data_IF_836109426237
#
_entry.id   IF_836109426237
#
_cell.length_a   1.000
_cell.length_b   1.000
_cell.length_c   1.000
_cell.angle_alpha   90.00
_cell.angle_beta   90.00
_cell.angle_gamma   90.00
#
_symmetry.space_group_name_H-M   'P 1'
#
loop_
_entity.id
_entity.type
_entity.pdbx_description
1 polymer ?
#
# COMPACT_ATOMS: atom_id res chain seq x y z
N UNK A 1 -20.41 -11.95 32.47
CA UNK A 1 -18.81 -11.44 32.28
C UNK A 1 -19.60 -11.43 30.34
N UNK A 2 -19.71 -11.02 29.60
CA UNK A 2 -19.82 -11.13 28.13
C UNK A 2 -18.51 -10.83 27.71
N UNK A 3 -17.91 -11.56 27.40
CA UNK A 3 -16.67 -11.79 26.17
C UNK A 3 -16.86 -11.06 25.17
N UNK A 4 -16.75 -9.45 25.36
CA UNK A 4 -16.75 -8.65 24.59
C UNK A 4 -15.07 -9.32 23.30
N UNK A 5 -15.85 -10.20 22.20
CA UNK A 5 -15.91 -10.69 20.69
C UNK A 5 -14.71 -9.58 20.12
N UNK A 6 -13.62 -9.75 19.95
CA UNK A 6 -12.51 -9.16 19.09
C UNK A 6 -13.40 -8.66 17.68
N UNK A 7 -13.41 -7.57 17.28
CA UNK A 7 -13.45 -6.92 16.36
C UNK A 7 -12.71 -5.94 15.50
N UNK A 8 -11.63 -6.71 14.75
CA UNK A 8 -10.41 -6.26 14.22
C UNK A 8 -11.40 -5.08 13.39
N UNK A 9 -10.88 -3.69 13.06
CA UNK A 9 -11.40 -3.01 12.07
C UNK A 9 -9.68 -2.34 11.57
N UNK A 10 -10.32 -2.37 9.75
CA UNK A 10 -9.07 -1.90 8.68
C UNK A 10 -9.59 -0.23 8.71
N UNK A 11 -8.27 0.31 9.27
CA UNK A 11 -8.72 1.94 9.73
C UNK A 11 -8.20 2.20 8.09
N UNK A 12 -9.25 2.88 7.51
CA UNK A 12 -9.21 4.14 6.38
C UNK A 12 -8.41 5.21 6.49
N UNK A 13 -9.40 6.04 7.46
CA UNK A 13 -8.70 7.38 8.05
C UNK A 13 -8.91 7.81 9.24
N UNK A 14 -8.13 9.19 9.80
CA UNK A 14 -8.19 9.61 11.49
C UNK A 14 -8.31 11.15 10.66
N UNK A 15 -9.90 11.34 11.46
CA UNK A 15 -9.62 13.06 11.28
C UNK A 15 -9.86 13.29 13.17
N UNK A 16 -9.09 14.65 13.18
CA UNK A 16 -9.07 15.38 14.33
C UNK A 16 -10.05 16.35 14.38
N UNK A 17 -10.92 16.48 15.25
CA UNK A 17 -11.70 17.33 15.14
C UNK A 17 -11.61 18.04 16.14
N UNK A 18 -11.10 18.28 17.54
CA UNK A 18 -10.72 18.81 18.51
C UNK A 18 -9.45 18.20 19.44
N UNK A 19 -8.55 19.37 19.71
CA UNK A 19 -7.99 18.30 20.87
C UNK A 19 -8.23 17.27 21.86
N UNK A 20 -8.05 15.61 21.88
CA UNK A 20 -8.14 14.56 22.07
C UNK A 20 -9.75 13.74 21.37
N UNK A 21 -10.21 14.43 20.61
CA UNK A 21 -11.34 14.17 19.72
C UNK A 21 -11.00 13.28 18.53
N UNK A 22 -11.08 12.09 18.09
CA UNK A 22 -10.60 11.71 17.13
C UNK A 22 -12.27 10.96 16.22
N UNK A 23 -11.93 10.76 14.67
CA UNK A 23 -13.06 9.92 14.16
C UNK A 23 -12.10 9.15 13.28
N UNK A 24 -12.36 7.68 13.65
CA UNK A 24 -11.76 6.65 12.85
C UNK A 24 -13.00 6.42 11.99
N UNK A 25 -12.60 6.29 10.47
CA UNK A 25 -13.40 5.65 9.61
C UNK A 25 -12.78 4.00 9.23
N UNK A 26 -13.56 2.95 9.34
CA UNK A 26 -13.08 2.03 8.93
C UNK A 26 -13.70 0.28 8.22
N UNK A 27 -13.50 -0.61 8.66
CA UNK A 27 -14.72 -1.33 8.36
C UNK A 27 -13.91 -2.87 9.31
N UNK A 28 -15.14 -3.49 9.49
CA UNK A 28 -14.91 -5.00 10.02
C UNK A 28 -14.68 -5.74 9.23
N UNK A 29 -13.37 -6.65 9.46
CA UNK A 29 -12.40 -7.61 8.28
C UNK A 29 -14.00 -8.67 8.03
N UNK A 30 -14.65 -8.87 8.81
CA UNK A 30 -15.48 -10.23 8.04
C UNK A 30 -17.06 -9.27 7.83
N UNK A 31 -17.16 -7.75 7.25
CA UNK A 31 -18.27 -7.80 7.05
C UNK A 31 -17.86 -5.99 6.45
N UNK A 32 -17.47 -6.63 5.17
CA UNK A 32 -17.20 -4.59 4.08
C UNK A 32 -18.13 -4.76 3.32
N UNK A 33 -20.15 -4.94 4.04
CA UNK A 33 -20.44 -4.44 3.55
C UNK A 33 -20.40 -2.94 2.57
N UNK A 34 -20.38 -3.59 1.10
CA UNK A 34 -20.19 -2.24 0.37
C UNK A 34 -20.82 -1.02 0.45
N UNK A 35 -21.94 -1.50 1.17
CA UNK A 35 -23.40 -0.77 1.31
C UNK A 35 -23.39 0.37 2.22
N UNK A 36 -22.21 0.26 4.02
CA UNK A 36 -22.31 0.82 4.39
C UNK A 36 -20.67 1.21 5.06
N UNK A 37 -20.43 2.39 5.37
CA UNK A 37 -19.38 2.21 5.77
C UNK A 37 -19.77 2.67 7.51
N UNK A 38 -18.43 2.71 8.44
CA UNK A 38 -18.45 2.36 9.64
C UNK A 38 -17.05 3.67 10.23
N UNK A 39 -17.38 4.63 11.23
CA UNK A 39 -17.00 5.35 12.14
C UNK A 39 -16.77 4.89 13.96
N UNK A 40 -15.47 5.52 14.38
CA UNK A 40 -15.57 4.98 15.38
C UNK A 40 -15.26 6.19 15.92
N UNK A 41 -16.01 7.01 16.61
CA UNK A 41 -15.52 8.26 17.36
C UNK A 41 -15.08 7.81 18.70
N UNK A 42 -13.78 8.65 19.09
CA UNK A 42 -13.28 8.20 19.81
C UNK A 42 -12.34 9.87 20.65
N UNK A 43 -12.86 10.13 22.23
CA UNK A 43 -11.70 10.89 22.88
C UNK A 43 -10.56 9.85 23.32
N UNK A 44 -9.70 10.68 23.53
CA UNK A 44 -8.38 9.66 23.59
C UNK A 44 -7.98 10.22 24.84
N UNK A 45 -7.31 9.78 25.58
CA UNK A 45 -6.04 9.87 26.66
C UNK A 45 -4.85 9.79 25.95
N UNK A 46 -4.01 9.75 24.67
CA UNK A 46 -3.21 9.81 24.38
C UNK A 46 -3.48 9.85 22.52
N UNK A 47 -2.82 11.05 21.97
CA UNK A 47 -2.88 11.52 20.86
C UNK A 47 -2.85 10.56 19.82
N UNK A 48 -3.78 10.28 18.96
CA UNK A 48 -3.92 9.19 17.69
C UNK A 48 -3.14 10.08 16.35
N UNK A 49 -2.97 11.33 17.30
CA UNK A 49 -2.02 12.19 15.62
C UNK A 49 -0.87 11.38 15.47
N UNK A 50 -0.01 10.66 16.17
CA UNK A 50 1.26 9.59 16.15
C UNK A 50 0.75 8.72 14.83
N UNK A 51 -0.33 8.24 14.52
CA UNK A 51 -0.31 6.62 13.72
C UNK A 51 -1.06 7.32 12.49
N UNK A 52 -1.62 8.64 12.76
CA UNK A 52 -1.98 9.34 10.90
C UNK A 52 -1.36 9.60 10.14
N UNK A 53 0.54 9.37 10.51
CA UNK A 53 1.16 9.30 9.33
C UNK A 53 1.63 8.11 8.74
N UNK A 54 1.10 6.55 9.56
CA UNK A 54 0.91 5.73 9.05
C UNK A 54 -0.55 5.06 8.51
N UNK A 55 -1.61 5.92 8.64
CA UNK A 55 -2.64 5.32 8.17
C UNK A 55 -2.34 5.78 6.39
N UNK A 56 -2.93 4.52 5.77
CA UNK A 56 -2.44 3.81 4.11
C UNK A 56 -1.73 2.54 4.40
N UNK A 57 -0.85 1.96 5.29
CA UNK A 57 -0.01 1.02 5.55
C UNK A 57 -1.20 -0.31 6.13
N UNK A 58 -1.70 -0.66 5.68
CA UNK A 58 -2.55 -2.28 6.37
C UNK A 58 -2.87 -2.16 7.92
N UNK A 59 -3.47 -0.65 7.91
CA UNK A 59 -3.38 -0.27 9.65
C UNK A 59 -4.90 -1.27 10.04
N UNK A 60 -4.35 -2.13 11.35
CA UNK A 60 -5.97 -2.71 12.09
C UNK A 60 -6.28 -1.88 13.15
N UNK A 61 -7.20 -1.71 13.42
CA UNK A 61 -7.41 -1.72 14.87
C UNK A 61 -8.03 -2.60 15.65
N UNK A 62 -8.07 -3.05 16.92
CA UNK A 62 -9.04 -3.62 18.01
C UNK A 62 -9.51 -2.55 18.85
N UNK A 63 -10.90 -3.32 19.31
CA UNK A 63 -11.00 -2.41 20.90
C UNK A 63 -10.78 -3.64 21.71
N UNK A 64 -9.75 -3.88 22.54
CA UNK A 64 -9.82 -5.42 23.20
C UNK A 64 -10.43 -5.49 24.76
N UNK A 65 -10.70 -3.73 25.03
CA UNK A 65 -11.53 -3.49 26.12
C UNK A 65 -12.29 -2.20 26.12
N UNK A 66 -13.37 -1.85 27.10
CA UNK A 66 -13.99 -0.60 27.57
C UNK A 66 -13.27 0.36 27.67
N UNK A 67 -11.59 0.36 27.34
CA UNK A 67 -10.91 1.49 27.47
C UNK A 67 -9.50 1.04 26.76
N UNK A 68 -9.17 0.36 25.97
CA UNK A 68 -8.28 0.34 25.44
C UNK A 68 -8.42 -0.30 23.81
N UNK A 69 -7.59 0.55 23.16
CA UNK A 69 -7.38 0.50 21.57
C UNK A 69 -6.21 -0.36 21.38
N UNK A 70 -6.15 -1.17 20.76
CA UNK A 70 -5.19 -1.60 20.49
C UNK A 70 -4.51 -1.34 18.60
N UNK A 71 -3.15 -1.64 17.78
CA UNK A 71 -3.04 -1.27 16.36
C UNK A 71 -2.08 -1.93 16.05
N UNK A 72 -2.30 -2.68 15.40
CA UNK A 72 -1.40 -3.52 14.04
C UNK A 72 -1.14 -2.95 12.49
N UNK A 73 0.21 -3.39 12.50
CA UNK A 73 0.31 -2.71 10.96
C UNK A 73 1.10 -3.44 9.81
N UNK A 74 0.83 -4.00 8.92
CA UNK A 74 1.25 -4.92 7.68
C UNK A 74 0.03 -5.78 7.10
N UNK A 75 0.72 -6.22 6.16
CA UNK A 75 0.46 -7.24 4.81
C UNK A 75 -0.53 -8.54 5.71
N UNK A 76 -0.09 -8.74 6.39
CA UNK A 76 -0.67 -10.43 7.37
C UNK A 76 -0.74 -10.30 8.63
N UNK A 77 -1.53 -10.66 8.79
CA UNK A 77 -1.84 -10.59 10.93
C UNK A 77 -0.47 -11.03 11.64
N UNK A 78 0.01 -12.18 10.48
CA UNK A 78 1.04 -12.76 11.64
C UNK A 78 2.30 -12.42 11.39
N UNK A 79 2.83 -11.20 10.49
CA UNK A 79 3.88 -10.31 10.71
C UNK A 79 4.29 -9.20 11.38
N UNK A 80 2.65 -8.84 12.33
CA UNK A 80 3.23 -7.40 12.81
C UNK A 80 3.75 -7.34 14.26
N UNK A 81 4.38 -7.04 14.93
CA UNK A 81 4.77 -6.58 16.05
C UNK A 81 4.84 -5.19 16.67
N UNK A 82 3.31 -4.06 16.63
CA UNK A 82 3.52 -3.34 17.38
C UNK A 82 2.52 -3.31 18.36
N UNK A 83 3.25 -3.18 19.73
CA UNK A 83 2.49 -3.07 20.90
C UNK A 83 2.17 -1.59 20.92
N UNK A 84 1.02 -1.30 20.61
CA UNK A 84 0.57 0.22 20.58
C UNK A 84 -0.94 -0.03 21.88
N UNK A 85 -1.12 0.27 22.52
CA UNK A 85 -2.29 0.13 23.82
C UNK A 85 -2.20 1.67 23.59
N UNK A 86 -3.54 2.28 22.96
CA UNK A 86 -3.78 3.31 23.39
C UNK A 86 -5.24 3.24 23.95
N UNK A 87 -4.98 3.75 25.40
CA UNK A 87 -6.08 4.33 26.11
C UNK A 87 -6.89 5.62 25.88
N UNK A 88 -8.31 5.10 25.72
CA UNK A 88 -9.61 5.95 25.65
C UNK A 88 -10.60 6.60 26.56
N UNK A 89 -10.84 7.76 26.98
CA UNK A 89 -12.26 7.82 27.43
C UNK A 89 -13.38 7.25 27.31
N UNK A 90 -13.60 7.62 25.96
CA UNK A 90 -15.26 6.92 25.43
C UNK A 90 -14.96 6.91 23.46
N UNK A 91 -15.54 5.31 23.39
CA UNK A 91 -15.97 5.34 22.07
C UNK A 91 -17.22 5.27 22.06
N UNK A 92 -17.54 5.84 20.33
CA UNK A 92 -19.00 5.38 20.05
C UNK A 92 -18.91 4.69 18.28
N UNK A 93 -19.47 4.07 18.05
CA UNK A 93 -19.55 3.29 16.83
C UNK A 93 -20.68 3.53 16.36
N UNK A 94 -20.73 4.12 15.14
CA UNK A 94 -21.73 4.58 13.63
C UNK A 94 -21.91 3.48 12.90
N UNK A 95 -22.85 3.21 12.48
CA UNK A 95 -22.90 2.25 10.88
C UNK A 95 -23.37 3.32 9.86
N UNK A 96 -22.96 3.99 8.71
CA UNK A 96 -23.48 4.61 8.05
C UNK A 96 -23.86 4.62 6.66
N UNK A 97 -25.28 4.57 6.29
CA UNK A 97 -25.93 4.27 4.97
C UNK A 97 -25.22 5.27 4.16
N UNK A 98 -24.69 4.78 2.66
CA UNK A 98 -23.94 5.82 1.36
C UNK A 98 -25.21 6.15 1.05
N UNK A 99 -25.09 7.50 1.10
CA UNK A 99 -25.89 8.33 0.10
C UNK A 99 -26.20 7.83 -1.21
N UNK A 100 -27.74 8.10 -2.11
CA UNK A 100 -27.76 7.63 -3.37
C UNK A 100 -27.37 6.17 -3.83
N UNK A 101 -27.19 5.16 -2.94
CA UNK A 101 -27.07 3.77 -3.14
C UNK A 101 -27.84 3.43 -4.78
N UNK A 102 -29.19 3.11 -4.71
CA UNK A 102 -29.85 3.19 -6.34
C UNK A 102 -29.36 3.81 -7.04
N UNK A 103 -28.61 5.02 -7.58
CA UNK A 103 -28.17 5.69 -8.11
C UNK A 103 -27.16 5.34 -8.87
N UNK A 104 -25.61 5.71 -7.94
CA UNK A 104 -24.19 5.56 -7.70
C UNK A 104 -23.79 4.08 -8.22
N UNK A 105 -24.44 3.23 -7.20
CA UNK A 105 -23.95 2.11 -7.00
C UNK A 105 -24.09 1.29 -8.43
N UNK A 106 -24.77 1.20 -9.16
CA UNK A 106 -24.95 0.09 -10.53
C UNK A 106 -24.11 1.15 -11.33
N UNK A 107 -23.62 2.23 -11.13
CA UNK A 107 -22.97 3.30 -12.07
C UNK A 107 -21.40 2.96 -12.07
N UNK A 108 -21.11 3.02 -10.74
CA UNK A 108 -19.80 2.70 -10.05
C UNK A 108 -19.37 1.06 -10.56
N UNK A 109 -19.91 0.42 -10.44
CA UNK A 109 -19.99 -1.29 -10.88
C UNK A 109 -19.71 -1.18 -12.03
N UNK A 110 -20.56 -0.40 -12.97
CA UNK A 110 -20.42 -0.69 -14.54
C UNK A 110 -19.04 -0.18 -14.59
N UNK A 111 -18.24 1.02 -13.81
CA UNK A 111 -17.06 2.00 -14.46
C UNK A 111 -16.26 0.51 -14.32
N UNK A 112 -16.08 -0.18 -13.00
CA UNK A 112 -15.60 -0.76 -12.52
C UNK A 112 -15.38 -1.65 -13.46
N UNK A 113 -15.97 -2.29 -14.00
CA UNK A 113 -16.12 -3.31 -14.81
C UNK A 113 -15.60 -2.77 -16.10
N UNK A 114 -15.99 -1.64 -17.09
CA UNK A 114 -15.22 -1.11 -17.70
C UNK A 114 -13.49 -1.16 -17.17
N UNK A 115 -13.35 -0.40 -16.53
CA UNK A 115 -11.98 -0.26 -15.66
C UNK A 115 -11.18 -1.70 -15.85
N UNK A 116 -11.74 -2.53 -15.12
CA UNK A 116 -11.10 -4.08 -15.66
C UNK A 116 -10.96 -4.36 -16.97
N UNK A 117 -11.77 -4.45 -17.76
CA UNK A 117 -11.86 -4.84 -18.97
C UNK A 117 -10.44 -3.86 -19.96
N UNK A 118 -10.33 -2.97 -19.46
CA UNK A 118 -9.36 -1.79 -20.24
C UNK A 118 -7.88 -2.37 -19.50
N UNK A 119 -8.06 -2.56 -18.45
CA UNK A 119 -6.81 -3.54 -18.29
C UNK A 119 -6.27 -4.16 -18.46
N UNK A 120 -7.00 -5.73 -18.39
CA UNK A 120 -7.08 -7.01 -19.00
C UNK A 120 -6.59 -7.18 -20.34
N UNK A 121 -6.96 -5.48 -21.18
CA UNK A 121 -6.78 -5.25 -22.80
C UNK A 121 -5.56 -4.85 -22.59
N UNK A 122 -5.08 -4.30 -22.30
CA UNK A 122 -3.54 -3.72 -22.02
C UNK A 122 -2.61 -4.31 -21.32
N UNK A 123 -2.71 -5.25 -20.47
CA UNK A 123 -1.70 -5.88 -19.28
C UNK A 123 -0.66 -6.46 -20.01
N UNK A 124 -0.76 -7.45 -21.67
CA UNK A 124 -0.40 -8.47 -22.13
C UNK A 124 0.85 -7.35 -23.14
N UNK A 125 0.42 -6.13 -23.69
CA UNK A 125 1.44 -5.38 -24.32
C UNK A 125 2.45 -4.40 -22.97
N UNK A 126 1.76 -4.01 -21.43
CA UNK A 126 2.22 -3.49 -20.69
C UNK A 126 3.32 -4.71 -20.19
N UNK A 127 3.45 -5.80 -19.53
CA UNK A 127 4.10 -6.33 -19.15
C UNK A 127 4.99 -7.05 -20.00
N UNK A 128 5.10 -7.40 -21.44
CA UNK A 128 6.10 -7.31 -22.40
C UNK A 128 6.85 -6.35 -22.59
N UNK A 129 6.46 -4.48 -22.52
CA UNK A 129 7.46 -3.43 -22.33
C UNK A 129 8.20 -3.75 -21.27
N UNK A 130 7.34 -3.58 -20.02
CA UNK A 130 7.79 -3.77 -18.44
C UNK A 130 9.23 -4.93 -18.47
N UNK A 131 8.87 -5.94 -18.76
CA UNK A 131 9.63 -7.30 -19.08
C UNK A 131 11.18 -6.90 -19.11
N UNK A 132 11.49 -5.88 -20.41
CA UNK A 132 12.74 -5.31 -20.94
C UNK A 132 13.34 -4.85 -20.04
N UNK A 133 12.89 -3.80 -19.25
CA UNK A 133 13.14 -3.24 -18.20
C UNK A 133 13.68 -3.90 -16.78
N UNK A 134 12.64 -4.83 -16.66
CA UNK A 134 13.32 -5.45 -15.46
C UNK A 134 14.31 -6.71 -16.07
N UNK A 135 14.66 -6.89 -16.97
CA UNK A 135 15.31 -7.95 -17.48
C UNK A 135 16.79 -7.35 -17.59
N UNK A 136 17.02 -5.99 -17.86
CA UNK A 136 17.82 -4.85 -17.84
C UNK A 136 18.33 -4.41 -16.22
N UNK A 137 17.31 -4.12 -15.01
CA UNK A 137 17.78 -4.80 -13.72
C UNK A 137 18.18 -5.97 -13.04
N UNK A 138 17.66 -6.93 -13.76
CA UNK A 138 18.13 -8.16 -13.43
C UNK A 138 19.77 -8.58 -13.83
N UNK A 139 19.62 -7.70 -14.76
CA UNK A 139 21.63 -7.95 -15.70
C UNK A 139 22.08 -7.32 -14.85
N UNK A 140 21.89 -6.08 -14.06
CA UNK A 140 22.47 -5.22 -13.44
C UNK A 140 22.74 -5.56 -12.31
N UNK A 141 21.40 -6.14 -11.63
CA UNK A 141 21.93 -6.85 -10.17
C UNK A 141 23.00 -7.99 -10.40
N UNK A 142 22.68 -8.96 -10.85
CA UNK A 142 23.85 -10.21 -11.15
C UNK A 142 25.20 -9.54 -11.63
N UNK A 143 25.73 -8.35 -12.27
CA UNK A 143 27.10 -7.58 -12.12
C UNK A 143 27.29 -7.38 -11.07
N UNK A 144 26.68 -6.39 -10.48
CA UNK A 144 26.53 -5.70 -9.48
C UNK A 144 26.83 -6.37 -7.56
N UNK A 145 25.70 -6.86 -7.61
CA UNK A 145 25.32 -7.97 -6.30
C UNK A 145 25.94 -9.36 -6.44
N UNK A 146 25.48 -10.48 -7.68
CA UNK A 146 25.97 -11.41 -6.93
C UNK A 146 27.65 -11.86 -8.11
N UNK A 147 27.83 -11.02 -8.16
CA UNK A 147 29.44 -11.25 -8.75
C UNK A 147 30.38 -10.81 -7.54
N UNK A 148 30.74 -11.78 -6.58
CA UNK A 148 31.79 -11.41 -5.17
C UNK A 148 32.14 -10.13 -5.44
N UNK A 149 32.74 -9.25 -4.25
CA UNK A 149 33.76 -8.34 -3.90
C UNK A 149 33.10 -6.64 -4.91
N UNK A 150 31.28 -6.08 -5.06
CA UNK A 150 30.83 -5.31 -5.13
C UNK A 150 31.05 -4.07 -3.91
N UNK A 151 31.83 -3.43 -3.76
CA UNK A 151 31.57 -2.81 -2.43
C UNK A 151 31.72 -2.80 -1.60
N UNK A 152 32.39 -4.18 -1.68
CA UNK A 152 32.97 -4.78 0.00
C UNK A 152 32.05 -5.14 1.30
N UNK A 153 30.73 -5.12 0.84
CA UNK A 153 29.41 -6.10 2.11
C UNK A 153 29.91 -7.52 1.01
N UNK A 154 29.87 -8.51 2.12
CA UNK A 154 29.89 -9.80 1.69
C UNK A 154 28.65 -10.25 1.52
N UNK A 155 28.50 -11.57 0.22
CA UNK A 155 27.69 -11.74 0.15
C UNK A 155 26.30 -12.72 1.29
N UNK A 156 27.14 -12.71 2.52
CA UNK A 156 25.91 -13.02 3.88
C UNK A 156 25.45 -11.73 4.93
N UNK A 157 26.03 -10.40 4.95
CA UNK A 157 25.53 -9.48 5.18
C UNK A 157 23.70 -9.02 4.33
N UNK A 158 24.51 -9.38 2.99
CA UNK A 158 22.98 -9.19 1.78
C UNK A 158 22.18 -10.15 1.61
N UNK A 159 21.93 -11.12 2.09
CA UNK A 159 21.67 -12.54 2.44
C UNK A 159 20.39 -11.97 3.71
N UNK A 160 20.80 -11.50 4.44
CA UNK A 160 20.54 -11.24 6.23
C UNK A 160 18.90 -10.64 6.12
N UNK A 161 19.05 -9.50 5.06
CA UNK A 161 18.43 -8.72 5.06
C UNK A 161 17.18 -9.06 3.86
N UNK A 162 17.85 -10.10 3.12
CA UNK A 162 16.54 -10.18 2.01
C UNK A 162 15.98 -9.26 0.48
N UNK A 163 16.72 -8.42 0.92
CA UNK A 163 16.14 -7.36 0.59
C UNK A 163 16.19 -7.47 -1.02
N UNK A 164 17.68 -7.36 -1.66
CA UNK A 164 17.94 -7.48 -3.19
C UNK A 164 17.11 -8.62 -3.54
N UNK A 165 16.90 -9.98 -2.95
CA UNK A 165 16.29 -11.20 -3.07
C UNK A 165 14.95 -10.49 -3.91
N UNK A 166 14.48 -9.88 -2.59
CA UNK A 166 12.82 -9.11 -3.05
C UNK A 166 13.13 -8.33 -3.99
N UNK A 167 13.48 -7.85 -4.16
CA UNK A 167 13.59 -6.93 -6.02
C UNK A 167 13.90 -7.84 -6.59
N UNK A 168 14.66 -8.67 -6.62
CA UNK A 168 15.31 -9.32 -7.46
C UNK A 168 13.89 -9.98 -8.27
N UNK A 169 12.84 -10.89 -7.36
CA UNK A 169 11.68 -11.47 -7.75
C UNK A 169 10.57 -10.38 -7.90
N UNK A 170 10.19 -9.13 -7.41
CA UNK A 170 9.30 -8.23 -7.23
C UNK A 170 8.38 -8.45 -8.23
N UNK A 171 8.92 -8.39 -10.02
CA UNK A 171 7.66 -9.13 -11.17
C UNK A 171 7.80 -9.98 -11.59
N UNK A 172 8.12 -11.31 -10.93
CA UNK A 172 8.10 -12.94 -11.10
C UNK A 172 6.81 -13.01 -11.40
N UNK A 173 6.22 -12.31 -10.47
CA UNK A 173 4.49 -12.41 -10.66
C UNK A 173 4.12 -11.78 -11.67
N UNK A 174 3.48 -12.40 -13.14
CA UNK A 174 2.66 -12.49 -14.42
C UNK A 174 2.03 -11.56 -14.76
N UNK A 175 1.12 -10.95 -13.11
CA UNK A 175 0.28 -10.39 -13.46
C UNK A 175 -0.04 -9.71 -12.10
N UNK A 176 0.24 -8.58 -12.15
CA UNK A 176 0.17 -7.18 -11.59
C UNK A 176 -0.94 -6.12 -12.37
N UNK A 177 -2.01 -6.04 -11.91
CA UNK A 177 -2.60 -5.55 -12.77
C UNK A 177 -2.70 -3.58 -11.99
N UNK A 178 -2.24 -3.81 -11.06
CA UNK A 178 -1.87 -2.30 -9.45
C UNK A 178 -1.15 -1.79 -10.45
N UNK A 179 0.12 -2.27 -11.23
CA UNK A 179 1.29 -1.78 -11.39
C UNK A 179 1.27 -0.66 -12.64
N UNK A 180 0.19 -1.07 -13.46
CA UNK A 180 -0.56 -1.18 -14.91
C UNK A 180 -1.67 0.36 -14.51
N UNK A 181 -2.28 -0.02 -13.34
CA UNK A 181 -2.71 1.55 -12.83
C UNK A 181 -2.48 2.24 -12.02
N UNK A 182 -0.90 2.09 -11.28
CA UNK A 182 -0.08 3.13 -11.15
C UNK A 182 0.38 3.83 -12.31
N UNK A 183 0.36 3.73 -13.56
CA UNK A 183 0.68 4.06 -14.84
C UNK A 183 0.02 5.85 -14.44
N UNK A 184 -1.52 5.61 -14.79
CA UNK A 184 -2.50 6.64 -14.92
C UNK A 184 -2.64 7.40 -13.16
N UNK A 185 -2.19 7.10 -12.18
CA UNK A 185 -2.07 7.14 -10.36
C UNK A 185 -0.99 6.48 -10.09
N UNK A 186 0.47 7.08 -10.42
CA UNK A 186 1.39 6.96 -9.57
C UNK A 186 1.34 7.65 -7.90
N UNK A 187 0.77 7.73 -7.68
CA UNK A 187 0.80 8.23 -6.22
C UNK A 187 -1.00 7.87 -5.38
N UNK A 188 -1.95 6.77 -6.54
CA UNK A 188 -3.12 6.43 -5.95
C UNK A 188 -3.12 6.11 -4.44
N UNK A 189 -3.44 6.64 -3.82
CA UNK A 189 -4.05 6.50 -2.00
C UNK A 189 -4.98 5.30 -2.74
N UNK A 190 -4.72 4.03 -1.90
CA UNK A 190 -5.88 3.04 -1.85
C UNK A 190 -7.29 3.86 -1.19
N UNK A 191 -8.28 3.13 -2.25
CA UNK A 191 -9.58 3.75 -2.51
C UNK A 191 -9.90 4.58 -0.73
N UNK A 192 -10.17 6.01 -1.15
CA UNK A 192 -10.65 6.69 -0.18
C UNK A 192 -12.09 7.54 -0.76
N UNK A 193 -13.36 7.41 -0.04
CA UNK A 193 -14.31 6.93 0.59
C UNK A 193 -15.14 6.42 -0.10
N UNK A 194 -15.63 5.57 0.73
CA UNK A 194 -16.62 4.21 -0.01
C UNK A 194 -18.06 4.98 -0.29
N UNK A 195 -18.04 6.72 -1.02
CA UNK A 195 -19.16 6.93 -1.82
C UNK A 195 -19.15 6.78 -2.59
N UNK A 196 -20.61 5.86 -3.53
CA UNK A 196 -20.64 5.61 -4.52
C UNK A 196 -20.30 6.51 -6.21
N UNK A 197 -20.70 8.04 -5.70
CA UNK A 197 -20.35 8.85 -6.43
C UNK A 197 -19.10 9.30 -6.49
N UNK A 198 -18.28 9.44 -5.67
CA UNK A 198 -17.00 9.46 -5.70
C UNK A 198 -15.97 8.49 -5.91
N UNK A 199 -16.52 7.46 -5.60
CA UNK A 199 -15.85 6.23 -6.32
C UNK A 199 -16.30 6.11 -7.64
N UNK A 200 -17.40 6.46 -8.63
CA UNK A 200 -17.48 6.43 -9.82
C UNK A 200 -16.40 7.74 -10.36
N UNK A 201 -16.93 8.74 -9.76
CA UNK A 201 -15.84 9.80 -10.32
C UNK A 201 -14.12 9.57 -10.22
N UNK A 202 -13.80 9.11 -9.56
CA UNK A 202 -12.24 8.36 -9.06
C UNK A 202 -12.05 7.31 -10.52
N UNK A 203 -12.68 6.39 -10.67
CA UNK A 203 -12.86 5.50 -11.65
C UNK A 203 -13.04 5.83 -12.97
N UNK A 204 -14.14 7.09 -13.01
CA UNK A 204 -14.25 7.44 -14.50
C UNK A 204 -12.59 8.38 -14.57
N UNK A 205 -12.10 9.33 -13.75
CA UNK A 205 -10.95 9.46 -14.26
C UNK A 205 -9.94 8.89 -14.40
N UNK A 206 -9.60 7.78 -13.87
CA UNK A 206 -8.79 6.34 -14.01
C UNK A 206 -9.43 5.72 -14.71
N UNK A 207 -10.11 5.22 -15.65
CA UNK A 207 -10.39 4.71 -16.61
C UNK A 207 -10.03 6.36 -18.16
N UNK A 208 -10.20 7.22 -17.77
CA UNK A 208 -9.58 8.48 -19.09
C UNK A 208 -8.21 8.41 -18.98
N UNK A 209 -7.65 8.17 -18.00
CA UNK A 209 -5.76 8.13 -18.08
C UNK A 209 -5.58 7.15 -18.52
N UNK A 210 -5.77 6.03 -17.73
CA UNK A 210 -5.28 4.75 -18.43
C UNK A 210 -5.68 4.39 -20.19
N UNK A 211 -6.71 5.23 -20.85
CA UNK A 211 -7.13 5.33 -21.70
C UNK A 211 -6.35 6.21 -23.04
N UNK A 212 -5.37 6.70 -22.09
CA UNK A 212 -4.40 7.93 -22.93
C UNK A 212 -3.35 7.33 -22.61
N UNK A 213 -2.58 6.80 -22.04
CA UNK A 213 -1.58 5.77 -21.48
C UNK A 213 -0.96 5.20 -23.19
N UNK A 214 -0.05 5.58 -23.67
CA UNK A 214 0.82 4.86 -24.84
C UNK A 214 1.70 4.62 -23.85
N UNK A 215 1.88 2.91 -24.17
CA UNK A 215 2.24 2.11 -23.64
C UNK A 215 3.97 1.77 -24.06
N UNK A 216 3.94 2.06 -25.45
CA UNK A 216 5.13 2.27 -26.31
C UNK A 216 6.15 3.45 -26.09
N UNK A 217 5.51 4.48 -25.04
CA UNK A 217 6.28 5.60 -24.63
C UNK A 217 7.57 4.60 -23.91
N UNK A 218 8.08 4.10 -24.31
CA UNK A 218 9.67 4.08 -23.90
C UNK A 218 10.01 4.74 -22.78
N UNK A 219 10.58 6.07 -22.44
CA UNK A 219 10.71 6.69 -20.97
C UNK A 219 9.40 6.76 -20.25
N UNK A 220 8.49 6.81 -20.39
CA UNK A 220 7.28 6.85 -19.42
C UNK A 220 7.12 5.69 -18.81
N UNK A 221 7.39 4.11 -20.02
CA UNK A 221 7.71 2.84 -18.98
C UNK A 221 8.81 2.29 -18.17
N UNK A 222 9.97 3.33 -18.52
CA UNK A 222 11.26 3.12 -17.51
C UNK A 222 10.72 3.94 -16.53
N UNK A 223 10.34 5.05 -16.48
CA UNK A 223 10.35 5.86 -15.52
C UNK A 223 9.54 5.15 -14.36
N UNK A 224 8.31 4.47 -14.71
CA UNK A 224 7.45 4.40 -14.07
C UNK A 224 8.13 2.44 -13.64
N UNK A 225 8.59 1.61 -14.22
CA UNK A 225 9.79 0.62 -13.62
C UNK A 225 10.50 1.13 -12.38
N UNK A 226 11.21 1.93 -13.04
CA UNK A 226 12.21 2.43 -11.57
C UNK A 226 11.56 3.04 -10.59
N UNK A 227 10.56 3.76 -10.56
CA UNK A 227 9.57 4.74 -9.34
C UNK A 227 9.19 3.08 -8.63
N UNK A 228 9.03 1.97 -9.30
CA UNK A 228 8.24 1.07 -8.73
C UNK A 228 9.43 0.19 -7.87
N UNK A 229 10.92 0.36 -8.22
CA UNK A 229 11.85 -0.28 -7.88
C UNK A 229 12.18 0.96 -6.51
N UNK A 230 11.97 1.92 -6.53
CA UNK A 230 12.22 3.15 -6.38
C UNK A 230 11.43 3.01 -4.69
N UNK A 231 10.65 2.63 -4.67
CA UNK A 231 9.27 3.29 -3.79
C UNK A 231 9.36 1.79 -2.91
N UNK A 232 9.61 0.65 -3.83
CA UNK A 232 9.50 -0.49 -2.76
C UNK A 232 11.16 -0.89 -1.91
N UNK A 233 12.32 -0.52 -2.70
CA UNK A 233 13.24 -0.21 -1.67
C UNK A 233 13.25 0.82 -0.64
N UNK A 234 12.55 1.74 -1.10
CA UNK A 234 12.77 2.84 0.08
C UNK A 234 12.11 2.26 1.64
N UNK A 235 10.71 1.87 1.17
CA UNK A 235 9.59 0.66 1.88
C UNK A 235 10.76 0.16 3.05
N UNK A 236 10.92 -0.92 2.31
CA UNK A 236 12.08 -1.66 3.07
C UNK A 236 12.90 -1.55 3.28
N UNK A 237 13.83 -0.70 3.24
CA UNK A 237 14.98 0.39 3.39
C UNK A 237 14.97 0.48 5.13
N UNK A 238 13.29 1.49 5.12
CA UNK A 238 12.56 1.86 6.25
C UNK A 238 12.38 0.69 7.31
N UNK A 239 11.80 -0.41 6.51
CA UNK A 239 11.70 -1.40 8.21
C UNK A 239 12.88 -2.25 8.58
N UNK A 240 13.77 -2.08 7.90
CA UNK A 240 15.54 -2.63 8.80
C UNK A 240 15.81 -1.82 9.35
N UNK A 241 15.57 -0.07 9.37
CA UNK A 241 16.33 0.15 10.61
C UNK A 241 15.95 -0.20 12.23
N UNK A 242 14.27 -0.51 12.32
CA UNK A 242 14.15 -1.53 12.84
C UNK A 242 14.33 -3.05 13.54
N UNK A 243 14.72 -3.46 12.49
CA UNK A 243 14.82 -5.05 12.66
C UNK A 243 16.85 -5.58 12.41
N UNK A 244 17.31 -4.31 12.01
CA UNK A 244 18.80 -4.63 11.75
C UNK A 244 19.54 -3.50 12.09
N UNK A 245 20.20 -3.77 13.24
CA UNK A 245 20.89 -1.73 13.84
C UNK A 245 22.06 -1.99 13.20
N UNK A 246 22.57 -3.06 12.73
CA UNK A 246 24.09 -3.51 11.92
C UNK A 246 24.00 -2.94 10.65
N UNK A 247 23.03 -2.77 10.32
CA UNK A 247 23.06 -2.07 8.62
C UNK A 247 23.13 -1.28 7.91
N UNK A 248 24.37 -0.65 7.24
CA UNK A 248 24.72 0.33 6.75
C UNK A 248 23.89 0.69 5.68
N UNK A 249 22.64 1.54 5.51
CA UNK A 249 21.99 2.04 4.93
C UNK A 249 22.75 2.28 3.39
N UNK A 250 23.98 3.36 3.75
CA UNK A 250 24.12 4.15 2.98
C UNK A 250 24.75 3.17 1.85
N UNK A 251 25.71 1.80 2.38
CA UNK A 251 26.03 1.14 1.13
C UNK A 251 24.90 0.62 0.76
N UNK A 252 23.80 0.10 1.40
CA UNK A 252 22.84 -0.55 0.78
C UNK A 252 22.17 0.15 -0.45
N UNK A 253 22.09 1.76 -0.27
CA UNK A 253 21.65 3.17 -1.18
C UNK A 253 22.51 3.14 -2.26
N UNK A 254 23.41 3.37 -2.05
CA UNK A 254 24.75 2.80 -2.96
C UNK A 254 24.63 1.95 -4.19
N UNK A 255 24.42 0.31 -3.47
CA UNK A 255 24.65 -0.71 -4.48
C UNK A 255 23.06 -0.36 -5.12
N UNK A 256 21.97 -0.45 -4.48
CA UNK A 256 21.19 -0.18 -4.95
C UNK A 256 21.06 1.05 -6.61
N UNK A 257 21.41 2.14 -5.87
CA UNK A 257 21.46 3.10 -7.19
C UNK A 257 22.79 2.67 -8.48
N UNK A 258 23.73 1.56 -7.84
CA UNK A 258 24.62 1.21 -8.80
C UNK A 258 23.56 0.63 -10.15
N UNK A 259 22.58 -0.58 -9.37
CA UNK A 259 22.00 -1.47 -10.34
C UNK A 259 21.02 -0.89 -11.08
N UNK A 260 20.24 0.26 -10.59
CA UNK A 260 19.42 1.36 -11.21
C UNK A 260 19.53 1.97 -12.33
N UNK A 261 20.83 2.69 -12.40
CA UNK A 261 21.69 3.84 -13.31
C UNK A 261 21.20 2.86 -14.71
N UNK A 262 21.54 1.48 -14.81
CA UNK A 262 21.97 0.46 -15.71
C UNK A 262 20.49 0.31 -16.38
N UNK A 263 19.29 0.59 -16.18
CA UNK A 263 18.49 0.10 -16.94
C UNK A 263 18.30 2.07 -18.35
N UNK A 264 17.94 1.14 -19.44
CA UNK A 264 17.93 2.48 -20.46
C UNK A 264 16.95 1.91 -21.20
#
# INVERSE_FOLDING_TARGET
>A
MTTESYKAFYLDSISEISDHYFILSGFPEYDYREDYYYEIHLESISQLTIIREYVDNWIYIDVISSDILEIYVGECYEDCSSDGQLAYKRYEYQEIEKTSKEVWKPKAQEMRNRLISLLESKLPEYTTVRNEFVEQYKASYNRHIRAENTFGLNITELSETRLFDYLYVLFDSLYNPHYLENLAFPNRRLPLPKDWKVEYSELEESLEKLSKVDLTDTALMKNHVINIYNNTFEHMLSNFKYNYANVDESKYTQLFNSVIRNIH
#
